data_IF_795999728247
#
_entry.id   IF_795999728247
#
_cell.length_a   1.000
_cell.length_b   1.000
_cell.length_c   1.000
_cell.angle_alpha   90.00
_cell.angle_beta   90.00
_cell.angle_gamma   90.00
#
_symmetry.space_group_name_H-M   'P 1'
#
loop_
_entity.id
_entity.type
_entity.pdbx_description
1 polymer ?
#
# COMPACT_ATOMS: atom_id res chain seq x y z
N UNK A 1 39.32 6.69 -40.62
CA UNK A 1 39.69 5.89 -39.54
C UNK A 1 39.72 6.72 -38.53
N UNK A 2 38.73 7.07 -37.65
CA UNK A 2 38.57 7.12 -36.02
C UNK A 2 38.21 6.30 -35.17
N UNK A 3 39.09 6.09 -34.15
CA UNK A 3 39.24 4.74 -32.49
C UNK A 3 38.22 5.93 -32.34
N UNK A 4 36.92 4.72 -32.01
CA UNK A 4 36.35 5.22 -30.46
C UNK A 4 36.97 4.68 -29.34
N UNK A 5 37.25 5.28 -28.61
CA UNK A 5 37.61 4.59 -27.03
C UNK A 5 36.51 4.08 -26.18
N UNK A 6 36.30 2.98 -26.16
CA UNK A 6 35.08 3.02 -25.19
C UNK A 6 35.75 2.95 -23.45
N UNK A 7 35.16 4.17 -23.03
CA UNK A 7 35.30 4.22 -21.34
C UNK A 7 34.99 2.97 -20.99
N UNK A 8 35.97 2.22 -20.15
CA UNK A 8 35.49 1.43 -18.80
C UNK A 8 35.01 2.26 -17.50
N UNK A 9 33.62 2.50 -17.30
CA UNK A 9 33.16 2.90 -16.34
C UNK A 9 33.94 2.20 -15.05
N UNK A 10 34.16 1.96 -14.17
CA UNK A 10 33.91 1.51 -12.85
C UNK A 10 32.62 1.47 -12.41
N UNK A 11 32.19 0.63 -11.79
CA UNK A 11 30.98 0.93 -11.10
C UNK A 11 31.57 0.62 -9.49
N UNK A 12 30.95 2.30 -8.96
CA UNK A 12 31.66 2.87 -7.73
C UNK A 12 30.50 1.43 -6.91
N UNK A 13 31.27 1.13 -5.82
CA UNK A 13 30.81 0.66 -4.40
C UNK A 13 29.15 0.93 -4.04
N UNK A 14 28.38 0.40 -3.90
CA UNK A 14 27.11 0.51 -3.53
C UNK A 14 27.62 1.18 -1.79
N UNK A 15 26.81 2.32 -1.23
CA UNK A 15 27.22 3.24 -0.02
C UNK A 15 25.90 3.12 0.19
N UNK A 16 25.08 2.39 0.68
CA UNK A 16 23.43 3.06 1.42
C UNK A 16 23.67 4.13 2.45
N UNK A 17 23.22 5.54 1.87
CA UNK A 17 23.21 6.17 3.01
C UNK A 17 22.27 6.94 3.19
N UNK A 18 21.83 6.44 4.71
CA UNK A 18 19.81 6.93 4.76
C UNK A 18 19.77 8.41 4.41
N UNK A 19 18.97 8.93 4.23
CA UNK A 19 18.50 10.19 3.97
C UNK A 19 18.19 10.73 4.61
N UNK A 20 18.82 12.08 5.48
CA UNK A 20 19.71 12.71 6.20
C UNK A 20 18.43 13.56 6.86
N UNK A 21 17.02 13.27 6.26
CA UNK A 21 16.00 14.02 6.81
C UNK A 21 14.90 12.85 7.78
N UNK A 22 15.40 11.59 7.68
CA UNK A 22 14.68 10.48 8.70
C UNK A 22 14.71 10.96 10.17
N UNK A 23 13.83 11.12 10.44
CA UNK A 23 14.34 10.97 12.14
C UNK A 23 13.71 10.36 12.91
N UNK A 24 14.53 9.34 12.57
CA UNK A 24 14.00 7.70 12.92
C UNK A 24 13.62 7.85 14.74
N UNK A 25 14.12 8.96 15.19
CA UNK A 25 13.25 9.41 16.56
C UNK A 25 11.79 9.48 16.98
N UNK A 26 11.10 9.99 15.87
CA UNK A 26 9.98 10.06 15.81
C UNK A 26 9.11 8.75 15.32
N UNK A 27 9.70 8.06 14.48
CA UNK A 27 8.81 6.49 14.36
C UNK A 27 9.06 6.08 15.59
N UNK A 28 9.99 5.97 16.39
CA UNK A 28 10.51 5.31 17.90
C UNK A 28 9.59 5.76 18.97
N UNK A 29 9.19 7.22 18.88
CA UNK A 29 8.56 7.75 20.05
C UNK A 29 7.15 7.29 19.71
N UNK A 30 6.80 7.59 18.34
CA UNK A 30 4.95 7.28 18.14
C UNK A 30 5.04 5.58 18.70
N UNK A 31 6.07 4.49 18.24
CA UNK A 31 5.95 3.16 18.41
C UNK A 31 5.99 3.20 19.60
N UNK A 32 6.51 4.01 20.67
CA UNK A 32 7.01 3.87 21.93
C UNK A 32 5.54 4.19 22.77
N UNK A 33 5.39 5.61 21.98
CA UNK A 33 4.17 5.95 22.75
C UNK A 33 2.14 5.13 22.82
N UNK A 34 2.74 4.61 21.56
CA UNK A 34 1.27 3.39 21.27
C UNK A 34 1.57 2.41 22.40
N UNK A 35 2.78 1.86 22.36
CA UNK A 35 3.13 0.74 23.45
C UNK A 35 2.59 1.22 25.24
N UNK A 36 2.27 2.17 25.47
CA UNK A 36 1.88 2.74 26.59
C UNK A 36 0.73 2.77 26.69
N UNK A 37 -0.10 2.67 25.63
CA UNK A 37 -1.51 2.90 25.64
C UNK A 37 -2.11 1.57 25.95
N UNK A 38 -1.63 0.22 25.71
CA UNK A 38 -1.74 -0.81 25.72
C UNK A 38 -2.33 -2.07 27.12
N UNK A 39 -2.71 -1.51 27.83
CA UNK A 39 -3.39 -2.54 28.84
C UNK A 39 -4.77 -3.45 27.93
N UNK A 40 -4.90 -4.37 27.03
CA UNK A 40 -5.47 -5.14 26.18
C UNK A 40 -5.70 -6.51 27.13
N UNK A 41 -6.67 -6.60 26.94
CA UNK A 41 -7.71 -7.88 27.15
C UNK A 41 -6.85 -9.20 26.07
N UNK A 42 -6.99 -10.11 26.51
CA UNK A 42 -6.48 -11.00 25.45
C UNK A 42 -7.23 -11.16 24.50
N UNK A 43 -7.04 -10.65 23.30
CA UNK A 43 -8.19 -11.00 21.81
C UNK A 43 -8.21 -12.14 21.56
N UNK A 44 -9.91 -12.72 21.19
CA UNK A 44 -9.68 -14.39 20.26
C UNK A 44 -9.11 -14.74 19.36
N UNK A 45 -8.80 -15.39 18.88
CA UNK A 45 -7.33 -16.17 17.66
C UNK A 45 -8.63 -15.65 16.62
N UNK A 46 -9.63 -15.61 16.23
CA UNK A 46 -10.29 -15.17 15.44
C UNK A 46 -10.23 -13.68 15.09
N UNK A 47 -9.95 -12.54 16.47
CA UNK A 47 -10.09 -11.27 15.88
C UNK A 47 -8.85 -10.79 15.38
N UNK A 48 -7.58 -11.44 15.52
CA UNK A 48 -6.33 -11.29 15.56
C UNK A 48 -5.87 -12.23 13.89
N UNK A 49 -6.80 -13.18 13.07
CA UNK A 49 -6.86 -13.75 12.58
C UNK A 49 -7.50 -12.45 11.16
N UNK A 50 -8.53 -12.17 11.54
CA UNK A 50 -9.15 -10.75 10.64
C UNK A 50 -8.28 -9.42 10.56
N UNK A 51 -7.75 -9.16 11.90
CA UNK A 51 -6.38 -7.84 11.53
C UNK A 51 -4.72 -8.41 10.48
N UNK A 52 -4.66 -9.96 10.93
CA UNK A 52 -3.81 -9.97 9.84
C UNK A 52 -4.34 -10.52 8.38
N UNK A 53 -5.47 -10.93 8.16
CA UNK A 53 -6.12 -10.34 6.95
C UNK A 53 -6.01 -9.36 5.91
N UNK A 54 -6.63 -8.37 7.17
CA UNK A 54 -7.40 -6.86 6.88
C UNK A 54 -5.72 -6.09 5.69
N UNK A 55 -5.06 -6.50 5.82
CA UNK A 55 -3.36 -6.39 5.28
C UNK A 55 -3.73 -6.48 3.64
N UNK A 56 -3.99 -7.40 3.40
CA UNK A 56 -4.53 -7.88 1.77
C UNK A 56 -5.64 -8.31 1.42
N UNK A 57 -6.79 -8.33 2.50
CA UNK A 57 -8.32 -8.53 1.85
C UNK A 57 -9.28 -7.25 2.37
N UNK A 58 -9.07 -6.47 1.36
CA UNK A 58 -10.43 -5.33 1.87
C UNK A 58 -11.88 -5.49 1.71
N UNK A 59 -12.13 -6.83 2.12
CA UNK A 59 -13.26 -7.21 1.85
C UNK A 59 -13.54 -7.15 4.10
N UNK A 60 -12.67 -6.97 4.95
CA UNK A 60 -12.49 -6.43 6.05
C UNK A 60 -12.33 -5.47 6.60
N UNK A 61 -13.06 -4.40 6.84
CA UNK A 61 -12.84 -3.22 7.51
C UNK A 61 -13.09 -3.35 8.97
N UNK A 62 -11.60 -2.78 9.59
CA UNK A 62 -11.25 -2.47 10.72
C UNK A 62 -10.74 -1.12 11.03
N UNK A 63 -11.14 -0.63 12.42
CA UNK A 63 -10.79 0.42 12.18
C UNK A 63 -9.08 0.67 12.82
N UNK A 64 -8.47 1.53 11.88
CA UNK A 64 -7.33 1.63 12.56
C UNK A 64 -6.37 2.83 11.59
N UNK A 65 -5.09 2.99 12.56
CA UNK A 65 -4.11 3.87 11.80
C UNK A 65 -2.90 2.90 10.89
N UNK A 66 -2.21 3.07 10.18
CA UNK A 66 -1.18 2.70 9.87
C UNK A 66 0.29 3.71 8.87
N UNK A 67 1.23 3.15 9.78
CA UNK A 67 2.33 3.91 8.70
C UNK A 67 3.03 2.70 7.61
N UNK A 68 3.12 3.62 6.33
CA UNK A 68 3.78 2.39 5.06
C UNK A 68 4.43 3.22 4.87
N UNK A 69 5.53 2.31 4.69
CA UNK A 69 7.22 2.68 3.95
C UNK A 69 7.12 1.94 3.20
N UNK A 70 7.59 2.75 1.88
CA UNK A 70 7.50 1.33 0.81
C UNK A 70 9.07 2.78 -0.32
N UNK A 71 10.09 1.16 -0.19
CA UNK A 71 11.42 2.12 -1.37
C UNK A 71 11.24 1.21 -2.37
N UNK A 72 11.60 2.30 -3.91
CA UNK A 72 11.48 1.60 -5.04
C UNK A 72 12.81 2.09 -5.57
N UNK A 73 13.19 0.55 -6.29
CA UNK A 73 14.56 0.71 -6.88
C UNK A 73 14.18 0.17 -8.68
N UNK A 74 15.15 1.66 -9.01
CA UNK A 74 15.09 1.51 -10.60
C UNK A 74 16.17 0.84 -10.78
N UNK A 75 16.05 0.75 -12.63
CA UNK A 75 17.17 0.02 -13.28
C UNK A 75 18.39 1.16 -13.53
N UNK A 76 17.95 2.26 -13.78
CA UNK A 76 18.83 3.34 -13.93
C UNK A 76 19.48 4.05 -12.88
N UNK A 77 19.15 3.31 -11.27
CA UNK A 77 19.77 3.94 -10.22
C UNK A 77 19.11 4.67 -9.30
N UNK A 78 17.92 5.25 -9.88
CA UNK A 78 17.34 5.99 -9.56
C UNK A 78 16.53 5.59 -8.28
N UNK A 79 16.29 5.89 -7.02
CA UNK A 79 15.48 5.67 -5.34
C UNK A 79 14.01 6.47 -5.24
N UNK A 80 13.19 6.03 -4.67
CA UNK A 80 12.18 6.66 -4.68
C UNK A 80 11.79 5.90 -3.13
N UNK A 81 10.79 6.91 -2.03
CA UNK A 81 10.75 6.64 -0.82
C UNK A 81 9.50 7.32 -0.34
N UNK A 82 8.38 6.47 -0.34
CA UNK A 82 7.00 6.79 0.14
C UNK A 82 7.12 6.57 1.78
N UNK A 83 6.39 7.30 2.32
CA UNK A 83 6.22 6.91 3.69
C UNK A 83 4.20 7.78 3.86
N UNK A 84 3.88 6.40 3.74
CA UNK A 84 1.81 6.96 4.15
C UNK A 84 1.47 7.05 5.35
N UNK A 85 0.88 8.12 5.63
CA UNK A 85 0.11 7.75 6.62
C UNK A 85 -1.06 7.38 6.65
N UNK A 86 -1.62 6.42 7.10
CA UNK A 86 -3.13 5.88 6.81
C UNK A 86 -4.25 6.04 7.76
N UNK A 87 -4.95 6.45 7.39
CA UNK A 87 -6.87 6.20 8.86
C UNK A 87 -7.74 5.40 8.34
N UNK A 88 -8.49 4.98 8.39
CA UNK A 88 -9.72 3.88 8.41
C UNK A 88 -10.38 3.92 9.68
N UNK A 89 -11.51 4.75 9.43
CA UNK A 89 -12.40 4.69 10.64
C UNK A 89 -13.68 3.48 9.67
N UNK A 90 -13.91 2.76 10.67
CA UNK A 90 -14.77 1.83 10.49
C UNK A 90 -15.80 1.63 11.43
N UNK A 91 -17.58 1.34 10.82
CA UNK A 91 -18.60 1.90 11.65
C UNK A 91 -19.83 0.35 11.00
N UNK A 92 -20.05 -0.45 12.10
CA UNK A 92 -21.44 -1.44 11.19
C UNK A 92 -22.51 -0.82 11.42
N UNK A 93 -22.88 -1.00 10.18
CA UNK A 93 -24.50 -0.86 10.21
C UNK A 93 -25.30 -1.65 10.32
N UNK A 94 -25.01 -3.41 10.16
CA UNK A 94 -25.48 -4.34 10.44
C UNK A 94 -24.73 -5.52 10.73
N UNK A 95 -25.13 -6.75 10.73
CA UNK A 95 -24.17 -7.62 11.66
C UNK A 95 -23.76 -8.30 10.12
N UNK A 96 -24.29 -8.13 8.65
CA UNK A 96 -23.56 -8.54 7.85
C UNK A 96 -22.58 -7.76 6.95
N UNK A 97 -22.82 -5.93 7.42
CA UNK A 97 -22.18 -4.89 6.97
C UNK A 97 -21.30 -3.97 7.69
N UNK A 98 -20.18 -3.82 7.06
CA UNK A 98 -19.15 -2.65 7.78
C UNK A 98 -19.03 -1.45 6.62
N UNK A 99 -19.26 -0.35 6.72
CA UNK A 99 -18.98 0.76 6.53
C UNK A 99 -17.10 1.49 6.60
N UNK A 100 -16.60 2.11 5.46
CA UNK A 100 -15.22 2.71 5.92
C UNK A 100 -15.26 3.98 5.28
N UNK A 101 -14.63 4.68 6.15
CA UNK A 101 -14.02 6.38 5.30
C UNK A 101 -12.39 6.01 5.47
N UNK A 102 -11.73 6.13 4.75
CA UNK A 102 -10.05 6.38 4.70
C UNK A 102 -9.36 7.31 4.38
N UNK A 103 -8.82 7.60 4.51
CA UNK A 103 -7.92 8.99 4.22
C UNK A 103 -6.57 8.37 4.31
N UNK A 104 -5.49 8.48 3.00
CA UNK A 104 -4.14 8.38 3.03
C UNK A 104 -3.46 9.73 2.73
N UNK A 105 -2.08 9.45 3.11
CA UNK A 105 -1.40 10.73 3.46
C UNK A 105 -0.13 10.56 3.21
N UNK A 106 0.62 10.82 1.63
CA UNK A 106 2.01 10.10 1.34
C UNK A 106 2.66 11.55 1.90
N UNK A 107 4.15 11.02 1.86
CA UNK A 107 5.38 11.60 1.93
C UNK A 107 6.08 11.11 1.57
N UNK A 108 6.87 11.98 0.00
CA UNK A 108 7.44 11.17 -0.79
C UNK A 108 8.60 12.22 -0.90
N UNK A 109 9.82 10.98 -0.93
CA UNK A 109 10.73 11.57 -1.22
C UNK A 109 11.51 11.03 -2.66
N UNK A 110 11.97 11.45 -3.40
CA UNK A 110 12.18 11.54 -5.06
C UNK A 110 14.09 11.65 -4.74
N UNK A 111 14.67 10.53 -5.43
CA UNK A 111 16.44 11.17 -5.67
C UNK A 111 16.56 10.58 -7.44
N UNK A 112 16.78 11.59 -8.15
CA UNK A 112 17.20 11.51 -9.26
C UNK A 112 18.51 11.02 -9.58
N UNK A 113 19.06 10.21 -10.63
CA UNK A 113 20.55 10.34 -10.83
C UNK A 113 21.24 11.68 -11.13
N UNK A 114 22.36 12.52 -10.89
CA UNK A 114 23.11 13.44 -10.92
C UNK A 114 22.64 13.77 -12.36
N UNK A 115 22.94 13.02 -13.24
CA UNK A 115 23.17 13.00 -14.52
C UNK A 115 21.64 13.45 -15.47
N UNK A 116 20.44 13.29 -14.60
CA UNK A 116 19.16 13.88 -14.78
C UNK A 116 18.75 15.12 -14.77
N UNK A 117 19.77 16.51 -13.45
CA UNK A 117 19.81 17.21 -13.43
C UNK A 117 18.74 17.61 -11.95
N UNK A 118 18.17 16.61 -11.90
CA UNK A 118 16.91 16.77 -10.99
C UNK A 118 17.75 16.62 -9.25
N UNK A 119 17.77 17.46 -8.32
CA UNK A 119 18.24 17.19 -7.12
C UNK A 119 17.33 15.96 -6.22
N UNK A 120 17.31 15.61 -5.15
CA UNK A 120 16.64 15.20 -4.26
C UNK A 120 16.08 16.20 -3.91
N UNK A 121 14.35 15.44 -3.99
CA UNK A 121 12.67 16.13 -3.90
C UNK A 121 12.13 15.44 -2.54
N UNK A 122 11.49 16.24 -1.66
CA UNK A 122 11.32 15.80 -0.66
C UNK A 122 9.43 16.91 -0.36
N UNK A 123 8.66 15.93 0.27
CA UNK A 123 7.53 16.99 0.69
C UNK A 123 5.92 16.17 0.96
N UNK A 124 4.63 16.40 0.99
CA UNK A 124 3.67 15.58 0.98
C UNK A 124 3.55 15.85 -0.25
N UNK A 125 2.92 14.20 -0.91
CA UNK A 125 2.57 13.58 -2.22
C UNK A 125 0.93 13.87 -2.22
N UNK A 126 0.22 13.15 -2.85
CA UNK A 126 -1.18 13.29 -3.07
C UNK A 126 -1.86 12.85 -2.50
N UNK A 127 -2.39 13.16 -1.74
CA UNK A 127 -3.77 13.02 -0.64
C UNK A 127 -4.75 12.06 -0.99
N UNK A 128 -4.92 10.99 -0.26
CA UNK A 128 -6.07 10.02 -1.43
C UNK A 128 -7.46 10.22 -0.03
N UNK A 129 -8.83 10.35 -0.74
CA UNK A 129 -9.89 9.72 0.22
C UNK A 129 -10.71 9.15 -0.07
N UNK A 130 -11.01 8.14 0.48
CA UNK A 130 -11.97 6.74 0.37
C UNK A 130 -13.33 6.76 0.96
N UNK A 131 -14.12 6.10 0.48
CA UNK A 131 -15.01 5.43 1.34
C UNK A 131 -15.77 4.20 0.34
N UNK A 132 -16.22 3.00 1.59
CA UNK A 132 -16.48 1.54 1.11
C UNK A 132 -16.87 0.81 2.33
N UNK A 133 -17.81 -0.37 1.18
CA UNK A 133 -18.34 -0.88 2.36
C UNK A 133 -17.97 -3.13 2.06
N UNK A 134 -18.06 -2.96 3.04
CA UNK A 134 -17.82 -4.96 2.96
C UNK A 134 -19.19 -5.59 3.60
N UNK A 135 -19.45 -6.65 3.27
CA UNK A 135 -20.58 -7.35 2.90
C UNK A 135 -20.03 -8.51 3.57
N UNK A 136 -20.59 -9.64 4.68
CA UNK A 136 -20.46 -10.84 5.03
C UNK A 136 -21.53 -11.77 3.88
N UNK A 137 -21.49 -12.46 3.05
CA UNK A 137 -22.69 -13.26 1.96
C UNK A 137 -22.93 -14.06 3.12
N UNK A 138 -21.87 -15.22 3.74
CA UNK A 138 -22.18 -15.99 3.91
C UNK A 138 -20.61 -16.11 5.17
N UNK A 139 -20.54 -17.44 5.71
CA UNK A 139 -19.47 -17.57 6.89
C UNK A 139 -18.40 -17.88 6.38
N UNK A 140 -18.29 -17.91 4.83
CA UNK A 140 -17.12 -18.08 4.15
C UNK A 140 -17.03 -17.16 2.54
N UNK A 141 -17.79 -16.61 2.60
CA UNK A 141 -17.70 -15.10 1.63
C UNK A 141 -17.86 -14.35 1.88
N UNK A 142 -17.41 -13.02 1.29
CA UNK A 142 -17.41 -11.86 1.52
C UNK A 142 -17.54 -10.94 0.30
N UNK A 143 -17.46 -9.63 0.52
CA UNK A 143 -17.70 -8.87 -0.72
C UNK A 143 -17.51 -7.42 -0.04
N UNK A 144 -16.44 -6.44 -0.81
CA UNK A 144 -16.29 -5.09 -0.53
C UNK A 144 -16.51 -4.12 -2.07
N UNK A 145 -16.83 -3.16 -1.70
CA UNK A 145 -17.02 -2.00 -2.84
C UNK A 145 -16.79 -0.78 -2.29
N UNK A 146 -16.39 -0.01 -3.18
CA UNK A 146 -15.91 1.54 -2.76
C UNK A 146 -15.45 2.44 -4.16
N UNK A 147 -15.27 3.95 -3.43
CA UNK A 147 -15.10 4.85 -4.09
C UNK A 147 -13.64 5.09 -3.61
N UNK A 148 -12.74 5.98 -4.35
CA UNK A 148 -11.33 6.41 -3.68
C UNK A 148 -11.31 7.70 -4.76
N UNK A 149 -11.26 8.98 -4.15
CA UNK A 149 -10.30 10.20 -4.72
C UNK A 149 -9.14 10.44 -4.42
N UNK A 150 -8.16 10.34 -5.44
CA UNK A 150 -6.64 10.79 -5.24
C UNK A 150 -7.12 12.10 -5.89
N UNK A 151 -6.56 13.20 -5.38
CA UNK A 151 -6.64 14.64 -4.78
C UNK A 151 -5.27 14.96 -5.33
N UNK A 152 -4.92 15.74 -6.50
CA UNK A 152 -3.69 16.80 -6.83
C UNK A 152 -3.21 17.57 -5.88
N UNK A 153 -2.75 17.45 -4.66
CA UNK A 153 -2.31 17.79 -3.58
C UNK A 153 -1.05 18.37 -3.24
N UNK A 154 -0.26 17.70 -3.98
CA UNK A 154 1.82 17.29 -3.34
C UNK A 154 1.71 18.94 -3.56
N UNK A 155 2.55 18.89 -2.30
CA UNK A 155 3.35 20.56 -1.62
C UNK A 155 4.56 20.68 -2.95
N UNK A 156 5.47 19.76 -3.54
CA UNK A 156 6.16 20.10 -4.63
C UNK A 156 5.43 19.82 -5.90
N UNK A 157 5.60 20.05 -7.01
CA UNK A 157 5.38 19.77 -8.21
C UNK A 157 6.00 18.52 -9.07
N UNK A 158 7.02 17.85 -9.01
CA UNK A 158 8.03 17.09 -9.32
C UNK A 158 7.37 15.83 -8.33
N UNK A 159 6.65 15.87 -6.89
CA UNK A 159 6.17 14.66 -6.39
C UNK A 159 4.48 14.46 -6.56
N UNK A 160 4.19 15.38 -7.70
CA UNK A 160 2.79 15.51 -8.12
C UNK A 160 2.27 14.30 -9.13
N UNK A 161 1.64 13.87 -8.98
CA UNK A 161 0.38 13.00 -10.29
C UNK A 161 0.17 13.85 -11.70
N UNK A 162 -0.37 15.17 -10.98
CA UNK A 162 -0.78 16.10 -11.40
C UNK A 162 -2.09 15.63 -12.62
N UNK A 163 -2.79 15.08 -11.77
CA UNK A 163 -3.88 14.31 -11.91
C UNK A 163 -5.45 14.65 -11.21
N UNK A 164 -6.48 14.73 -11.12
CA UNK A 164 -7.64 14.44 -9.87
C UNK A 164 -7.85 12.65 -10.74
N UNK A 165 -8.00 11.75 -9.88
CA UNK A 165 -8.31 10.49 -10.30
C UNK A 165 -9.11 10.06 -9.37
N UNK A 166 -10.59 9.61 -9.87
CA UNK A 166 -11.50 8.30 -9.33
C UNK A 166 -11.08 7.14 -9.57
N UNK A 167 -10.98 6.48 -8.61
CA UNK A 167 -10.91 4.78 -8.34
C UNK A 167 -11.96 4.35 -8.02
N UNK A 168 -12.47 3.33 -8.40
CA UNK A 168 -13.64 2.35 -8.41
C UNK A 168 -13.33 1.06 -8.43
N UNK A 169 -13.16 0.65 -6.78
CA UNK A 169 -12.97 -0.62 -6.39
C UNK A 169 -14.48 -1.91 -6.13
N UNK A 170 -13.69 -3.21 -6.51
CA UNK A 170 -14.32 -3.88 -6.05
C UNK A 170 -13.73 -5.46 -5.26
N UNK A 171 -14.10 -6.06 -4.64
CA UNK A 171 -13.39 -6.79 -3.98
C UNK A 171 -14.35 -8.23 -3.35
N UNK A 172 -14.01 -9.69 -3.73
CA UNK A 172 -14.62 -10.77 -3.01
C UNK A 172 -13.78 -11.52 -2.82
N UNK A 173 -13.98 -12.33 -1.41
CA UNK A 173 -12.37 -13.28 -0.53
C UNK A 173 -13.40 -14.53 -0.41
N UNK A 174 -12.78 -15.41 -0.46
CA UNK A 174 -13.69 -16.55 0.34
C UNK A 174 -12.30 -17.27 1.04
N UNK A 175 -12.71 -18.15 2.34
CA UNK A 175 -12.21 -18.39 3.33
C UNK A 175 -12.03 -19.81 2.78
N UNK A 176 -10.74 -20.97 1.93
CA UNK A 176 -11.30 -21.98 1.71
C UNK A 176 -10.96 -23.09 3.19
N UNK A 177 -9.70 -22.49 4.00
CA UNK A 177 -9.80 -22.52 5.47
C UNK A 177 -10.01 -21.92 6.22
N UNK A 178 -9.44 -21.98 7.95
CA UNK A 178 -9.55 -20.89 9.16
C UNK A 178 -7.86 -19.93 8.45
N UNK A 179 -7.28 -21.15 7.69
CA UNK A 179 -5.76 -20.62 7.60
C UNK A 179 -6.01 -19.80 6.48
N UNK A 180 -5.97 -20.40 5.26
CA UNK A 180 -6.43 -19.71 4.04
C UNK A 180 -7.14 -19.13 3.70
N UNK A 181 -7.30 -17.75 3.06
CA UNK A 181 -8.06 -17.04 2.36
C UNK A 181 -7.41 -16.54 1.13
N UNK A 182 -8.20 -16.55 -0.17
CA UNK A 182 -7.73 -15.88 -1.26
C UNK A 182 -8.85 -14.80 -1.42
N UNK A 183 -8.55 -13.53 -2.18
CA UNK A 183 -9.50 -12.66 -2.63
C UNK A 183 -9.14 -12.59 -4.33
N UNK A 184 -10.12 -11.88 -4.73
CA UNK A 184 -9.77 -10.87 -6.13
C UNK A 184 -10.17 -10.08 -5.76
N UNK A 185 -9.66 -8.78 -6.39
CA UNK A 185 -9.96 -7.44 -6.50
C UNK A 185 -9.55 -6.89 -7.69
N UNK A 186 -10.56 -6.16 -7.52
CA UNK A 186 -10.72 -5.64 -9.22
C UNK A 186 -11.04 -3.77 -9.27
N UNK A 187 -10.05 -2.91 -9.59
CA UNK A 187 -10.01 -1.81 -9.42
C UNK A 187 -10.11 -0.98 -11.10
N UNK A 188 -10.62 -0.35 -10.64
CA UNK A 188 -11.11 0.75 -12.35
C UNK A 188 -10.42 2.28 -11.70
N UNK A 189 -9.51 2.87 -12.69
CA UNK A 189 -8.98 3.87 -12.53
C UNK A 189 -8.86 4.75 -13.16
N UNK A 190 -9.75 6.19 -13.70
CA UNK A 190 -9.87 6.85 -14.14
C UNK A 190 -9.71 8.52 -14.06
N UNK A 191 -8.68 9.01 -14.24
CA UNK A 191 -8.70 10.71 -14.42
C UNK A 191 -9.64 11.40 -14.62
N UNK A 192 -10.22 12.26 -13.76
CA UNK A 192 -10.97 13.08 -14.12
C UNK A 192 -10.82 14.83 -14.35
N UNK A 193 -9.78 15.17 -14.03
CA UNK A 193 -9.05 16.08 -14.38
C UNK A 193 -7.70 16.08 -14.08
N UNK A 194 -6.83 16.86 -15.08
CA UNK A 194 -5.52 16.83 -15.46
C UNK A 194 -4.76 18.29 -15.51
N UNK A 195 -3.56 18.56 -15.31
CA UNK A 195 -2.70 19.62 -15.13
C UNK A 195 -2.31 19.53 -16.84
N UNK A 196 -2.20 20.61 -17.34
CA UNK A 196 -1.82 21.21 -18.57
C UNK A 196 -0.48 20.10 -19.27
N UNK A 197 -0.51 19.40 -20.34
CA UNK A 197 0.83 18.18 -20.88
C UNK A 197 0.69 17.36 -20.17
N UNK A 198 -0.41 16.71 -19.23
CA UNK A 198 -0.55 15.85 -18.49
C UNK A 198 -1.05 14.40 -18.94
N UNK A 199 -1.09 13.26 -19.34
CA UNK A 199 -1.62 12.49 -20.12
C UNK A 199 -2.31 12.09 -19.27
N UNK A 200 -3.70 12.03 -19.53
CA UNK A 200 -4.53 11.22 -18.64
C UNK A 200 -4.49 9.94 -18.48
N UNK A 201 -5.42 9.49 -17.09
CA UNK A 201 -4.58 8.21 -16.59
C UNK A 201 -6.37 7.54 -16.48
N UNK A 202 -5.99 6.37 -17.13
CA UNK A 202 -7.34 5.44 -17.42
C UNK A 202 -7.08 3.92 -17.44
N UNK A 203 -6.83 2.92 -16.40
CA UNK A 203 -6.26 1.29 -16.05
C UNK A 203 -7.30 0.02 -15.33
N UNK A 204 -7.23 -0.38 -15.75
CA UNK A 204 -8.24 -1.49 -14.61
C UNK A 204 -6.97 -2.42 -14.45
N UNK A 205 -6.62 -2.23 -12.93
CA UNK A 205 -6.18 -3.60 -12.15
C UNK A 205 -7.02 -4.75 -11.51
N UNK A 206 -6.53 -5.66 -11.88
CA UNK A 206 -6.74 -7.42 -11.41
C UNK A 206 -5.73 -7.73 -10.35
N UNK A 207 -6.26 -8.02 -8.74
CA UNK A 207 -5.36 -8.70 -8.18
C UNK A 207 -5.90 -9.83 -7.71
N UNK A 208 -5.05 -10.98 -7.32
CA UNK A 208 -4.93 -12.35 -6.29
C UNK A 208 -4.55 -12.00 -5.16
N UNK A 209 -4.94 -11.48 -4.17
CA UNK A 209 -3.90 -11.67 -2.94
C UNK A 209 -4.48 -12.95 -2.34
N UNK A 210 -3.41 -14.02 -2.11
CA UNK A 210 -3.45 -15.05 -0.86
C UNK A 210 -3.04 -15.26 0.76
N UNK A 211 -3.29 -15.15 1.32
CA UNK A 211 -3.12 -14.94 2.65
C UNK A 211 -3.58 -16.45 3.70
N UNK A 212 -2.48 -16.56 4.37
CA UNK A 212 -1.84 -17.52 4.88
C UNK A 212 -2.12 -17.41 5.95
N UNK A 213 -2.36 -17.87 7.53
CA UNK A 213 -2.39 -17.91 8.55
C UNK A 213 -1.90 -19.21 9.68
N UNK A 214 -0.69 -18.83 10.28
CA UNK A 214 -0.29 -19.45 10.55
C UNK A 214 0.05 -19.44 12.36
N UNK A 215 0.52 -20.12 12.95
CA UNK A 215 0.51 -19.86 14.08
C UNK A 215 1.05 -19.04 15.24
N UNK A 216 1.14 -18.49 16.04
CA UNK A 216 1.84 -17.41 16.87
C UNK A 216 1.37 -16.33 16.75
N UNK A 217 0.51 -16.19 15.84
CA UNK A 217 -0.02 -14.64 15.06
C UNK A 217 0.51 -14.11 13.63
N UNK A 218 1.28 -15.19 13.02
CA UNK A 218 2.42 -14.79 11.96
C UNK A 218 1.04 -14.99 10.73
N UNK A 219 1.35 -14.54 9.78
CA UNK A 219 0.79 -14.35 8.19
C UNK A 219 1.80 -14.52 7.22
N UNK A 220 1.43 -15.33 6.35
CA UNK A 220 2.26 -14.87 4.76
C UNK A 220 1.08 -14.29 3.66
N UNK A 221 1.63 -13.58 2.86
CA UNK A 221 0.58 -13.15 1.81
C UNK A 221 1.38 -13.28 0.52
N UNK A 222 0.83 -13.89 -0.41
CA UNK A 222 1.34 -13.97 -1.69
C UNK A 222 0.19 -13.13 -2.56
N UNK A 223 0.52 -12.65 -3.74
CA UNK A 223 -0.34 -11.35 -4.68
C UNK A 223 0.48 -11.89 -6.11
N UNK A 224 0.01 -11.95 -6.68
CA UNK A 224 -0.12 -11.48 -8.18
C UNK A 224 -1.31 -10.38 -8.96
N UNK A 225 -0.58 -9.64 -9.24
CA UNK A 225 -1.36 -7.97 -10.26
C UNK A 225 -0.85 -8.37 -11.49
N UNK A 226 -2.09 -7.81 -11.85
CA UNK A 226 -2.21 -7.45 -13.47
C UNK A 226 -2.82 -6.06 -13.45
N UNK A 227 -2.29 -4.98 -14.47
CA UNK A 227 -3.04 -3.87 -14.92
C UNK A 227 -3.16 -4.22 -16.68
N UNK A 228 -4.25 -3.11 -17.24
CA UNK A 228 -4.30 -2.43 -18.90
C UNK A 228 -4.46 -1.07 -18.74
N UNK A 229 -3.62 -0.70 -19.55
CA UNK A 229 -3.25 0.99 -19.48
C UNK A 229 -4.03 1.49 -20.91
N UNK A 230 -5.36 1.82 -20.46
CA UNK A 230 -6.40 2.38 -22.08
C UNK A 230 -5.63 2.96 -23.09
N UNK A 231 -5.21 4.32 -21.99
CA UNK A 231 -4.48 5.55 -22.62
C UNK A 231 -2.48 5.60 -22.95
N UNK A 232 -2.40 3.71 -23.09
CA UNK A 232 -0.98 3.45 -23.36
C UNK A 232 -0.89 2.27 -24.45
N UNK A 233 -1.79 2.14 -25.47
CA UNK A 233 -1.76 1.08 -26.16
C UNK A 233 -2.09 -0.09 -25.63
N UNK A 234 -3.70 0.08 -24.42
CA UNK A 234 -3.68 -1.28 -24.10
C UNK A 234 -2.70 -1.90 -23.25
N UNK A 235 -1.34 -1.33 -23.02
CA UNK A 235 -0.31 -2.01 -22.51
C UNK A 235 -0.53 -2.68 -20.81
N UNK A 236 -0.22 -3.84 -21.16
CA UNK A 236 -0.32 -4.81 -20.03
C UNK A 236 0.87 -4.91 -18.87
N UNK A 237 0.89 -4.82 -17.58
CA UNK A 237 1.89 -4.88 -16.90
C UNK A 237 1.35 -5.75 -15.86
N UNK A 238 2.47 -6.22 -15.37
CA UNK A 238 2.10 -7.67 -14.30
C UNK A 238 3.24 -7.84 -13.32
N UNK A 239 2.95 -7.99 -11.99
CA UNK A 239 3.73 -7.70 -11.01
C UNK A 239 3.47 -9.08 -9.73
N UNK A 240 4.31 -9.43 -9.12
CA UNK A 240 4.26 -10.69 -7.90
C UNK A 240 4.66 -9.79 -6.59
N UNK A 241 4.20 -9.81 -5.20
CA UNK A 241 4.31 -9.53 -4.59
C UNK A 241 4.35 -10.79 -3.31
N UNK A 242 5.31 -10.92 -2.43
CA UNK A 242 5.32 -11.58 -1.37
C UNK A 242 5.35 -10.96 -0.23
N UNK A 243 4.96 -11.47 1.31
CA UNK A 243 5.19 -10.73 2.27
C UNK A 243 5.00 -11.65 3.96
N UNK A 244 5.63 -10.60 4.49
CA UNK A 244 5.15 -11.62 5.78
C UNK A 244 4.87 -10.98 6.68
N UNK A 245 3.94 -11.30 7.84
CA UNK A 245 3.39 -10.31 9.13
C UNK A 245 3.34 -10.89 10.18
N UNK A 246 3.37 -10.21 11.31
CA UNK A 246 3.40 -10.78 12.80
C UNK A 246 2.50 -9.35 13.69
N UNK A 247 1.46 -9.76 14.12
CA UNK A 247 0.61 -9.22 14.86
C UNK A 247 1.63 -9.79 16.51
N UNK A 248 1.52 -8.01 17.04
CA UNK A 248 1.96 -8.60 18.54
C UNK A 248 1.26 -8.79 19.86
N UNK A 249 1.36 -9.49 20.54
CA UNK A 249 1.01 -10.66 21.29
C UNK A 249 -0.10 -9.66 22.54
N UNK A 250 0.87 -8.54 22.63
CA UNK A 250 0.05 -7.92 24.19
C UNK A 250 -0.34 -6.39 23.67
N UNK A 251 -0.64 -6.07 22.12
CA UNK A 251 -0.74 -4.85 21.38
C UNK A 251 -0.93 -5.35 20.32
N UNK A 252 -2.41 -4.19 20.02
CA UNK A 252 -3.23 -4.62 18.86
C UNK A 252 -2.56 -3.89 17.46
N UNK A 253 -1.28 -4.51 17.40
CA UNK A 253 -0.69 -3.88 16.43
C UNK A 253 0.28 -4.79 15.35
N UNK A 254 0.19 -4.95 14.21
CA UNK A 254 0.79 -6.02 13.45
C UNK A 254 2.00 -4.92 12.48
N UNK A 255 2.57 -5.52 12.08
CA UNK A 255 3.79 -5.73 11.26
C UNK A 255 4.11 -6.22 10.08
N UNK A 256 4.30 -5.51 8.81
CA UNK A 256 4.70 -6.81 7.82
C UNK A 256 5.52 -5.64 6.95
N UNK A 257 6.43 -6.85 6.28
CA UNK A 257 7.34 -6.15 5.35
C UNK A 257 6.86 -7.17 3.81
N UNK A 258 6.94 -6.64 2.74
CA UNK A 258 6.66 -7.09 1.53
C UNK A 258 7.71 -7.15 0.76
N UNK A 259 7.87 -7.81 -0.34
CA UNK A 259 8.88 -7.10 -1.28
C UNK A 259 7.68 -7.59 -2.73
N UNK A 260 7.93 -6.75 -3.56
CA UNK A 260 7.43 -6.84 -4.51
C UNK A 260 7.89 -6.49 -6.14
N UNK A 261 7.82 -7.27 -7.19
CA UNK A 261 8.40 -7.57 -8.26
C UNK A 261 7.86 -7.24 -9.61
N UNK A 262 8.08 -6.44 -10.71
CA UNK A 262 7.75 -6.66 -11.67
C UNK A 262 8.51 -7.50 -12.77
N UNK A 263 7.47 -7.83 -13.56
CA UNK A 263 7.16 -9.31 -14.22
C UNK A 263 7.47 -8.53 -15.93
N UNK A 264 6.98 -7.52 -16.23
CA UNK A 264 6.66 -6.45 -16.97
C UNK A 264 8.05 -5.61 -17.34
N UNK A 265 8.66 -5.62 -18.88
CA UNK A 265 9.42 -4.32 -18.90
C UNK A 265 8.93 -3.51 -18.08
N UNK A 266 9.98 -2.35 -17.53
CA UNK A 266 9.69 -1.05 -17.09
C UNK A 266 11.08 -0.94 -16.10
N UNK A 267 10.68 0.44 -16.16
CA UNK A 267 12.08 0.92 -14.97
C UNK A 267 12.37 0.60 -13.60
N UNK A 268 11.39 0.03 -13.01
CA UNK A 268 11.11 -0.43 -11.66
C UNK A 268 11.85 -1.50 -11.53
N UNK A 269 12.86 -1.81 -10.83
CA UNK A 269 13.55 -3.42 -10.58
C UNK A 269 13.29 -4.08 -9.38
N UNK A 270 12.52 -3.67 -8.24
CA UNK A 270 11.84 -4.09 -7.24
C UNK A 270 11.18 -3.24 -6.52
N UNK A 271 10.68 -3.45 -5.58
CA UNK A 271 10.00 -2.66 -4.66
C UNK A 271 10.00 -3.27 -2.72
N UNK A 272 10.46 -2.34 -2.11
CA UNK A 272 10.54 -3.22 -0.53
C UNK A 272 9.56 -2.62 0.20
N UNK A 273 8.40 -3.00 0.67
CA UNK A 273 7.98 -1.94 1.49
C UNK A 273 7.47 -3.25 3.35
N UNK A 274 7.48 -1.91 4.35
CA UNK A 274 7.11 -1.89 5.55
C UNK A 274 6.09 -1.44 5.70
N UNK A 275 4.92 -2.08 6.43
CA UNK A 275 4.16 -1.64 7.38
C UNK A 275 3.73 -1.66 8.78
N UNK A 276 3.48 -0.55 9.42
CA UNK A 276 2.97 -0.66 10.53
C UNK A 276 1.34 -0.29 10.71
N UNK A 277 0.50 -1.14 11.56
CA UNK A 277 -0.61 -0.87 11.52
C UNK A 277 -1.16 -1.57 13.36
N UNK A 278 -1.91 -0.19 13.87
CA UNK A 278 -3.20 -0.12 14.74
C UNK A 278 -4.09 -0.21 14.61
N UNK A 279 -4.57 -1.68 15.28
CA UNK A 279 -6.23 -1.49 15.40
C UNK A 279 -6.70 -0.90 16.37
N UNK A 280 -7.82 -0.32 16.42
CA UNK A 280 -8.79 0.36 17.36
C UNK A 280 -9.72 -1.27 17.56
N UNK A 281 -9.99 -1.35 19.28
CA UNK A 281 -11.00 -2.89 19.39
C UNK A 281 -12.32 -2.20 18.91
N UNK A 282 -12.40 -1.31 19.32
CA UNK A 282 -14.06 -0.96 19.26
C UNK A 282 -14.73 -0.65 17.97
N UNK A 283 -16.03 -0.99 17.37
CA UNK A 283 -16.50 -1.10 16.44
C UNK A 283 -17.71 0.05 16.83
N UNK A 284 -17.38 1.09 16.49
CA UNK A 284 -18.65 2.05 16.28
C UNK A 284 -19.90 1.51 15.62
N UNK A 285 -20.88 0.98 16.75
CA UNK A 285 -22.01 0.97 16.01
C UNK A 285 -22.99 2.06 15.88
N UNK A 286 -23.46 1.94 14.64
CA UNK A 286 -24.56 3.43 14.41
C UNK A 286 -26.05 2.66 14.71
N UNK A 287 -26.38 2.84 16.29
CA UNK A 287 -27.46 2.32 16.20
C UNK A 287 -28.47 3.53 16.26
#
# INVERSE_FOLDING_TARGET
MAANKASSGSAAPFSWVPPKFFHWPLVALLVASIARVAAVEPTTDSAVADELKQLNDRTIIKTHVSLDSEWDHFKDGAEEAVWTLSGLWAARVSDWQDWGIRLNLPLDYSRSDEASGHGEVGGIGDAELGVGTASRLNQTWRTAGGLELHADTASDPALAEKVWRLKMGWGVSHDFARWLTLTLDVDYNHSIAEQNGVRPQRYLELSLPATLILPQAWSMNAQYKTAVDFENDDRWSHRVRAGIAKRLSNVPIVISAAVEKPLSSGAKRFDVSITIVYYFQRYHSLK
#
